data_IF_721172530982
#
_entry.id   IF_721172530982
#
_cell.length_a   1.000
_cell.length_b   1.000
_cell.length_c   1.000
_cell.angle_alpha   90.00
_cell.angle_beta   90.00
_cell.angle_gamma   90.00
#
_symmetry.space_group_name_H-M   'P 1'
#
loop_
_entity.id
_entity.type
_entity.pdbx_description
1 polymer ?
#
# COMPACT_ATOMS: atom_id res chain seq x y z
N UNK A 1 -11.74 -3.88 3.29
CA UNK A 1 -11.44 -4.18 4.72
C UNK A 1 -9.76 -4.25 4.91
N UNK A 2 -9.30 -3.55 6.06
CA UNK A 2 -7.98 -3.90 5.93
C UNK A 2 -7.70 -5.32 6.84
N UNK A 3 -6.62 -6.07 6.00
CA UNK A 3 -6.72 -7.18 7.06
C UNK A 3 -5.73 -7.13 8.51
N UNK A 4 -5.90 -8.04 9.74
CA UNK A 4 -5.22 -8.17 10.71
C UNK A 4 -3.74 -8.43 10.68
N UNK A 5 -3.84 -9.39 9.74
CA UNK A 5 -2.49 -9.73 9.26
C UNK A 5 -1.62 -8.87 8.31
N UNK A 6 -2.46 -8.13 7.94
CA UNK A 6 -1.44 -7.03 7.08
C UNK A 6 -1.11 -5.82 8.18
N UNK A 7 -1.96 -5.84 8.88
CA UNK A 7 -1.66 -4.78 10.10
C UNK A 7 -0.44 -4.80 10.31
N UNK A 8 -0.49 -6.15 11.31
CA UNK A 8 0.94 -6.55 11.92
C UNK A 8 2.00 -6.85 11.42
N UNK A 9 1.84 -7.34 9.91
CA UNK A 9 3.19 -7.55 8.56
C UNK A 9 3.67 -5.69 8.75
N UNK A 10 2.80 -5.07 8.34
CA UNK A 10 3.27 -3.45 8.27
C UNK A 10 4.02 -3.14 9.72
N UNK A 11 3.06 -3.50 11.03
CA UNK A 11 3.69 -2.98 12.52
C UNK A 11 5.44 -3.38 12.44
N UNK A 12 5.67 -4.55 12.14
CA UNK A 12 7.02 -5.28 12.03
C UNK A 12 7.93 -4.78 10.84
N UNK A 13 7.08 -4.47 9.61
CA UNK A 13 8.20 -3.87 8.51
C UNK A 13 7.96 -2.42 8.91
N UNK A 14 7.53 -1.97 9.38
CA UNK A 14 7.57 -0.44 9.92
C UNK A 14 8.64 -0.25 10.51
N UNK A 15 9.10 -0.95 11.68
CA UNK A 15 10.19 -0.65 12.38
C UNK A 15 11.52 -1.30 11.51
N UNK A 16 11.32 -1.33 10.69
CA UNK A 16 12.60 -2.00 9.86
C UNK A 16 12.73 -0.80 8.60
N UNK A 17 11.96 0.58 8.52
CA UNK A 17 12.34 1.22 7.81
C UNK A 17 12.83 2.63 8.54
N UNK A 18 13.47 3.35 7.85
CA UNK A 18 14.47 4.71 8.14
C UNK A 18 13.48 5.42 8.60
N UNK A 19 11.81 5.76 8.45
CA UNK A 19 11.26 6.74 8.98
C UNK A 19 10.25 6.66 9.97
N UNK A 20 10.66 5.23 10.21
CA UNK A 20 10.04 4.20 11.97
C UNK A 20 10.76 5.23 12.70
N UNK A 21 11.89 5.83 12.56
CA UNK A 21 12.82 6.33 13.57
C UNK A 21 11.93 7.67 14.37
N UNK A 22 11.42 7.96 13.57
CA UNK A 22 10.90 9.54 13.77
C UNK A 22 9.43 9.67 14.04
N UNK A 23 9.07 8.52 13.47
CA UNK A 23 6.99 8.67 13.64
C UNK A 23 7.09 7.25 14.30
N UNK A 24 5.36 6.99 14.42
CA UNK A 24 5.03 5.48 15.25
C UNK A 24 4.08 5.25 14.39
N UNK A 25 3.70 3.50 14.14
CA UNK A 25 2.96 3.38 13.27
C UNK A 25 1.49 3.45 13.14
N UNK A 26 1.25 4.36 14.48
CA UNK A 26 -0.66 4.98 14.27
C UNK A 26 -0.62 6.22 13.52
N UNK A 27 0.36 6.89 13.15
CA UNK A 27 0.68 8.05 12.65
C UNK A 27 0.68 7.29 11.13
N UNK A 28 1.27 6.62 10.40
CA UNK A 28 1.40 5.82 8.85
C UNK A 28 0.34 4.45 8.73
N UNK A 29 -1.07 4.14 10.08
CA UNK A 29 -1.61 3.07 9.96
C UNK A 29 -2.74 3.64 8.79
N UNK A 30 -3.32 4.77 8.77
CA UNK A 30 -3.89 5.29 7.71
C UNK A 30 -3.18 5.20 6.38
N UNK A 31 -2.04 5.73 6.19
CA UNK A 31 -1.49 5.97 5.00
C UNK A 31 -1.55 4.22 4.60
N UNK A 32 -1.15 3.45 5.25
CA UNK A 32 -0.43 1.78 4.69
C UNK A 32 -2.15 1.54 4.61
N UNK A 33 -3.05 1.78 5.05
CA UNK A 33 -4.70 1.16 4.64
C UNK A 33 -4.96 2.02 3.76
N UNK A 34 -4.95 3.29 3.44
CA UNK A 34 -5.21 4.00 2.38
C UNK A 34 -3.84 3.25 0.84
N UNK A 35 -3.08 2.69 0.93
CA UNK A 35 -2.13 2.64 -0.24
C UNK A 35 -3.01 0.95 -0.39
N UNK A 36 -3.20 0.15 0.24
CA UNK A 36 -3.82 -0.66 0.08
C UNK A 36 -5.23 -1.11 0.01
N UNK A 37 -6.13 0.23 0.03
CA UNK A 37 -7.47 0.17 -0.45
C UNK A 37 -7.16 0.79 -1.85
N UNK A 38 -6.12 2.05 -2.30
CA UNK A 38 -6.33 2.51 -3.90
C UNK A 38 -5.71 1.26 -4.34
N UNK A 39 -4.74 0.17 -3.90
CA UNK A 39 -4.32 -1.18 -5.03
C UNK A 39 -5.15 -1.85 -5.23
N UNK A 40 -6.04 -1.81 -4.39
CA UNK A 40 -7.38 -2.94 -4.48
C UNK A 40 -8.24 -2.43 -5.58
N UNK A 41 -8.14 -0.74 -5.87
CA UNK A 41 -8.98 -0.16 -6.62
C UNK A 41 -8.29 -0.50 -8.00
N UNK A 42 -7.16 -0.24 -8.44
CA UNK A 42 -5.46 -0.18 -9.35
C UNK A 42 -5.15 -1.62 -9.45
N UNK A 43 -5.45 -2.71 -9.14
CA UNK A 43 -4.09 -3.76 -9.69
C UNK A 43 -3.08 -3.81 -10.57
N UNK A 44 -4.20 -3.25 -11.87
CA UNK A 44 -3.44 -3.17 -13.23
C UNK A 44 -2.61 -1.95 -12.70
N UNK A 45 -2.31 -1.06 -12.16
CA UNK A 45 -1.62 0.11 -12.58
C UNK A 45 -0.52 0.11 -11.59
N UNK A 46 0.21 0.97 -11.62
CA UNK A 46 1.87 0.90 -11.35
C UNK A 46 1.14 2.00 -10.09
N UNK A 47 1.99 1.95 -8.77
CA UNK A 47 2.12 3.40 -7.67
C UNK A 47 2.27 4.87 -8.67
N UNK A 48 2.99 4.53 -9.30
CA UNK A 48 3.91 6.26 -10.07
C UNK A 48 2.43 6.86 -10.83
N UNK A 49 1.32 5.97 -11.17
CA UNK A 49 0.55 6.68 -12.57
C UNK A 49 -0.26 6.71 -11.68
N UNK A 50 -1.07 6.36 -9.89
CA UNK A 50 -2.29 6.70 -9.27
C UNK A 50 -1.39 7.37 -8.08
N UNK A 51 -0.32 7.48 -8.04
CA UNK A 51 0.22 8.80 -6.61
C UNK A 51 -0.60 9.64 -6.27
N UNK A 52 -0.78 10.65 -7.10
CA UNK A 52 -1.43 11.88 -7.33
C UNK A 52 -2.71 11.68 -6.90
N UNK A 53 -3.65 10.32 -7.14
CA UNK A 53 -4.94 10.18 -6.68
C UNK A 53 -4.82 9.66 -5.45
N UNK A 54 -4.11 8.79 -4.75
CA UNK A 54 -4.05 8.07 -3.41
C UNK A 54 -3.35 9.17 -2.94
N UNK A 55 -2.49 10.42 -3.13
CA UNK A 55 -2.18 11.23 -2.23
C UNK A 55 -3.68 12.25 -1.64
N UNK A 56 -4.21 12.53 -2.78
CA UNK A 56 -5.75 13.35 -2.75
C UNK A 56 -6.63 12.42 -1.49
N UNK A 57 -6.65 11.24 -1.86
CA UNK A 57 -7.92 9.96 -1.43
C UNK A 57 -7.12 9.88 0.34
N UNK A 58 -5.31 9.96 0.30
CA UNK A 58 -5.21 10.34 1.75
C UNK A 58 -5.33 11.58 2.56
N UNK A 59 -5.28 12.70 1.84
CA UNK A 59 -5.03 14.07 2.32
C UNK A 59 -6.89 13.99 2.48
N UNK A 60 -7.66 13.69 1.93
CA UNK A 60 -8.89 13.69 1.84
C UNK A 60 -9.47 12.96 3.23
N UNK A 61 -9.13 11.85 3.73
CA UNK A 61 -9.39 11.12 4.82
C UNK A 61 -8.65 11.14 6.15
N UNK A 62 -7.37 11.76 6.07
CA UNK A 62 -6.25 11.96 6.95
C UNK A 62 -6.95 11.84 8.73
N UNK A 63 -6.57 11.71 9.56
CA UNK A 63 -6.89 12.29 10.90
C UNK A 63 -5.90 13.33 10.94
N UNK A 64 -6.27 14.26 12.11
CA UNK A 64 -5.75 15.12 12.79
C UNK A 64 -4.12 14.62 13.32
N UNK A 65 -4.00 13.31 13.66
CA UNK A 65 -2.84 12.40 14.14
C UNK A 65 -2.22 11.82 13.00
N UNK A 66 -2.94 12.07 11.57
CA UNK A 66 -1.75 11.09 11.18
C UNK A 66 -0.61 12.35 9.86
N UNK A 67 0.20 11.93 9.53
CA UNK A 67 1.42 13.14 8.97
C UNK A 67 1.40 13.14 7.38
N UNK A 68 1.64 14.16 6.75
CA UNK A 68 1.52 14.79 5.37
C UNK A 68 1.77 13.60 4.71
N UNK A 69 1.32 13.49 3.41
CA UNK A 69 1.46 12.79 2.50
C UNK A 69 3.23 12.78 2.10
N UNK A 70 3.30 13.47 2.01
CA UNK A 70 5.20 13.98 1.95
C UNK A 70 6.08 13.02 2.74
N UNK A 71 5.51 12.80 3.87
CA UNK A 71 6.35 12.17 4.75
C UNK A 71 5.82 10.46 4.50
N UNK A 72 4.56 10.39 4.17
CA UNK A 72 4.31 8.84 4.60
C UNK A 72 4.02 8.27 2.93
N UNK A 73 4.41 9.23 1.53
CA UNK A 73 4.14 8.55 0.64
C UNK A 73 5.31 6.89 0.55
N UNK A 74 6.66 6.92 1.04
CA UNK A 74 7.63 5.97 1.11
C UNK A 74 7.03 4.50 1.16
N UNK A 75 5.99 4.98 2.85
CA UNK A 75 5.83 4.02 3.33
C UNK A 75 4.29 3.14 2.58
N UNK A 76 3.57 4.17 2.09
CA UNK A 76 2.27 3.73 0.93
C UNK A 76 3.05 3.04 -0.30
N UNK A 77 3.71 3.38 -0.81
CA UNK A 77 4.88 3.02 -1.95
C UNK A 77 5.38 1.65 -1.51
N UNK A 78 5.87 1.24 -0.36
CA UNK A 78 6.37 0.28 -0.27
C UNK A 78 5.21 -0.91 -0.11
N UNK A 79 3.68 -0.24 -0.18
CA UNK A 79 2.26 -1.23 -0.08
C UNK A 79 2.23 -1.54 -1.05
N UNK A 80 2.29 -0.79 -2.06
CA UNK A 80 2.30 -1.16 -3.42
C UNK A 80 2.95 -1.86 -4.21
N UNK A 81 4.73 -1.48 -3.65
CA UNK A 81 5.32 -2.60 -4.02
C UNK A 81 5.12 -4.18 -4.01
N UNK A 82 4.94 -4.20 -2.64
CA UNK A 82 4.27 -5.30 -1.93
C UNK A 82 3.28 -5.89 -2.47
N UNK A 83 1.96 -5.73 -2.93
CA UNK A 83 1.32 -5.67 -3.13
C UNK A 83 1.08 -6.24 -4.95
N UNK A 84 2.08 -4.84 -5.71
CA UNK A 84 2.09 -5.00 -6.70
C UNK A 84 3.50 -6.60 -7.36
N UNK A 85 4.09 -7.23 -6.02
CA UNK A 85 4.93 -8.01 -6.16
C UNK A 85 4.27 -9.67 -5.52
N UNK A 86 3.11 -9.49 -5.01
CA UNK A 86 2.19 -10.41 -4.43
C UNK A 86 1.07 -10.67 -5.51
N UNK A 87 0.84 -9.88 -6.41
CA UNK A 87 -0.29 -9.77 -7.70
C UNK A 87 0.69 -9.86 -9.08
N UNK A 88 2.00 -9.60 -8.82
CA UNK A 88 2.82 -9.70 -9.97
C UNK A 88 3.44 -11.02 -11.06
N UNK A 89 3.54 -10.68 -12.02
CA UNK A 89 3.70 -12.32 -12.73
C UNK A 89 4.53 -13.19 -12.23
N UNK A 90 3.93 -13.99 -11.27
CA UNK A 90 4.45 -15.42 -11.17
C UNK A 90 3.21 -16.54 -11.47
N UNK A 91 2.34 -16.25 -12.31
CA UNK A 91 1.26 -17.05 -12.76
C UNK A 91 1.72 -17.09 -14.42
N UNK A 92 2.74 -18.01 -14.47
CA UNK A 92 2.62 -18.23 -16.23
C UNK A 92 1.98 -18.97 -16.40
N UNK A 93 1.03 -20.13 -15.94
CA UNK A 93 0.32 -20.91 -15.89
C UNK A 93 -1.21 -21.30 -15.28
N UNK A 94 -2.05 -20.00 -15.87
CA UNK A 94 -3.20 -19.57 -16.88
C UNK A 94 -3.22 -20.35 -18.01
N UNK A 95 -2.42 -21.23 -17.81
CA UNK A 95 -2.67 -22.69 -19.07
C UNK A 95 -3.88 -23.43 -18.99
N UNK A 96 -4.82 -22.91 -20.36
CA UNK A 96 -5.46 -24.01 -21.03
C UNK A 96 -6.22 -24.77 -20.26
N UNK A 97 -7.78 -24.62 -20.81
CA UNK A 97 -8.80 -25.48 -21.21
C UNK A 97 -10.24 -24.92 -21.42
N UNK A 98 -10.79 -25.12 -22.48
CA UNK A 98 -11.06 -26.00 -23.87
C UNK A 98 -11.27 -25.23 -25.03
N UNK A 99 -10.05 -25.86 -25.94
CA UNK A 99 -10.78 -26.78 -27.10
C UNK A 99 -11.69 -26.75 -27.96
N UNK A 100 -11.88 -27.13 -28.98
CA UNK A 100 -12.75 -27.23 -30.53
C UNK A 100 -13.40 -25.74 -30.85
#
# INVERSE_FOLDING_TARGET
>A
MYPKTEAAYWRQQHSKQPYAKKYSYAQFEHAYRTGYDSFLKNPDRKFGEVEDSVAVEYEQGKPDAALPWDTVRPAVSSVWERMSGVIGPRDPDRGIRGSI
#
